data_IF_793277801044
#
_entry.id   IF_793277801044
#
_cell.length_a   1.000
_cell.length_b   1.000
_cell.length_c   1.000
_cell.angle_alpha   90.00
_cell.angle_beta   90.00
_cell.angle_gamma   90.00
#
_symmetry.space_group_name_H-M   'P 1'
#
loop_
_entity.id
_entity.type
_entity.pdbx_description
1 polymer ?
#
# COMPACT_ATOMS: atom_id res chain seq x y z
N UNK A 1 -6.28 -16.07 2.05
CA UNK A 1 -5.77 -15.30 1.64
C UNK A 1 -6.70 -14.55 1.37
N UNK A 2 -7.67 -14.71 0.17
CA UNK A 2 -8.52 -13.92 -0.82
C UNK A 2 -9.68 -13.58 0.10
N UNK A 3 -10.69 -14.74 0.99
CA UNK A 3 -11.56 -14.48 1.94
C UNK A 3 -11.13 -12.87 3.11
N UNK A 4 -10.07 -13.71 3.27
CA UNK A 4 -9.68 -12.49 4.77
C UNK A 4 -9.27 -10.99 3.87
N UNK A 5 -8.59 -11.01 2.67
CA UNK A 5 -8.71 -9.39 2.20
C UNK A 5 -9.90 -8.58 1.71
N UNK A 6 -10.89 -9.67 1.18
CA UNK A 6 -12.17 -9.69 0.81
C UNK A 6 -13.10 -8.90 2.40
N UNK A 7 -12.95 -9.59 3.12
CA UNK A 7 -13.49 -9.30 4.85
C UNK A 7 -12.86 -7.61 5.33
N UNK A 8 -11.27 -7.70 5.55
CA UNK A 8 -11.11 -6.64 5.86
C UNK A 8 -11.21 -5.53 5.11
N UNK A 9 -11.25 -5.62 3.61
CA UNK A 9 -11.76 -4.25 2.89
C UNK A 9 -12.69 -4.03 3.47
N UNK A 10 -14.08 -4.38 3.59
CA UNK A 10 -15.32 -3.97 3.70
C UNK A 10 -15.84 -3.70 5.15
N UNK A 11 -14.91 -4.52 6.20
CA UNK A 11 -15.16 -4.01 7.77
C UNK A 11 -14.35 -2.56 8.32
N UNK A 12 -13.10 -2.99 7.84
CA UNK A 12 -12.42 -1.75 7.99
C UNK A 12 -12.57 -0.40 7.16
N UNK A 13 -12.97 -0.08 6.03
CA UNK A 13 -13.19 0.90 5.45
C UNK A 13 -14.12 1.14 5.99
N UNK A 14 -15.53 1.19 6.61
CA UNK A 14 -16.04 1.43 7.44
C UNK A 14 -15.69 2.43 8.55
N UNK A 15 -15.09 1.60 9.42
CA UNK A 15 -14.34 2.51 10.39
C UNK A 15 -13.34 3.64 9.58
N UNK A 16 -12.96 3.45 8.51
CA UNK A 16 -11.52 4.14 8.30
C UNK A 16 -12.04 5.82 8.23
N UNK A 17 -13.20 5.54 7.43
CA UNK A 17 -13.81 6.93 6.45
C UNK A 17 -14.06 8.07 7.70
N UNK A 18 -13.78 8.10 9.11
CA UNK A 18 -13.07 8.72 9.61
C UNK A 18 -12.48 9.48 10.33
N UNK A 19 -10.99 8.77 10.30
CA UNK A 19 -9.59 8.53 10.19
C UNK A 19 -9.25 9.97 9.10
N UNK A 20 -7.88 10.84 9.61
CA UNK A 20 -7.44 11.62 8.92
C UNK A 20 -6.42 10.72 7.88
N UNK A 21 -6.69 11.21 6.51
CA UNK A 21 -6.13 10.00 5.35
C UNK A 21 -4.78 10.01 5.82
N UNK A 22 -3.65 11.13 5.75
CA UNK A 22 -2.33 11.06 5.85
C UNK A 22 -1.87 10.06 6.53
N UNK A 23 -1.93 10.18 8.01
CA UNK A 23 -1.72 9.14 9.14
C UNK A 23 -1.79 8.01 8.54
N UNK A 24 -3.07 7.88 8.29
CA UNK A 24 -3.73 6.45 7.79
C UNK A 24 -2.99 5.44 6.90
N UNK A 25 -2.26 6.29 5.90
CA UNK A 25 -1.74 6.01 4.25
C UNK A 25 -0.24 5.11 5.20
N UNK A 26 -0.09 6.16 5.77
CA UNK A 26 1.32 5.44 6.87
C UNK A 26 1.29 4.56 7.46
N UNK A 27 0.14 4.55 8.36
CA UNK A 27 0.27 3.56 9.00
C UNK A 27 0.05 2.28 8.25
N UNK A 28 -0.77 2.32 6.88
CA UNK A 28 -1.53 0.70 6.05
C UNK A 28 -0.02 0.43 5.31
N UNK A 29 0.77 1.62 5.00
CA UNK A 29 2.21 1.57 4.12
C UNK A 29 3.28 0.59 4.91
N UNK A 30 3.12 1.12 6.53
CA UNK A 30 4.33 0.58 7.45
C UNK A 30 3.58 -0.89 8.48
N UNK A 31 2.34 -1.37 7.99
CA UNK A 31 1.98 -2.85 8.04
C UNK A 31 2.18 -3.20 6.60
N UNK A 32 2.13 -2.86 5.50
CA UNK A 32 2.76 -3.81 4.47
C UNK A 32 4.07 -4.13 4.26
N UNK A 33 4.66 -3.04 4.90
CA UNK A 33 6.50 -3.10 4.79
C UNK A 33 6.21 -4.50 5.74
N UNK A 34 6.24 -4.06 7.31
CA UNK A 34 6.11 -5.36 8.36
C UNK A 34 5.61 -6.37 8.05
N UNK A 35 4.27 -6.96 6.70
CA UNK A 35 4.06 -7.32 6.46
C UNK A 35 4.87 -8.31 5.61
N UNK A 36 5.79 -8.10 4.40
CA UNK A 36 6.84 -8.22 3.92
C UNK A 36 7.70 -8.76 4.25
N UNK A 37 8.35 -8.05 5.60
CA UNK A 37 9.66 -8.19 6.59
C UNK A 37 9.16 -9.62 7.02
N UNK A 38 8.25 -9.93 7.75
CA UNK A 38 8.07 -11.15 8.26
C UNK A 38 7.81 -12.10 6.93
N UNK A 39 7.23 -11.85 5.73
CA UNK A 39 7.43 -12.98 4.70
C UNK A 39 9.32 -12.92 4.53
N UNK A 40 10.02 -12.28 4.67
CA UNK A 40 11.31 -12.21 4.62
C UNK A 40 11.97 -12.87 5.72
N UNK A 41 11.72 -12.84 6.45
CA UNK A 41 12.72 -13.39 7.92
C UNK A 41 12.74 -14.79 8.18
N UNK A 42 11.53 -15.36 7.76
CA UNK A 42 11.34 -17.12 8.44
C UNK A 42 10.05 -17.68 7.49
N UNK A 43 10.54 -18.16 6.12
CA UNK A 43 9.45 -18.71 5.70
C UNK A 43 8.94 -20.30 6.17
N UNK A 44 9.43 -20.59 7.18
CA UNK A 44 9.46 -22.37 7.69
C UNK A 44 8.21 -22.48 8.82
N UNK A 45 7.75 -20.82 9.44
CA UNK A 45 6.41 -20.66 10.33
C UNK A 45 5.44 -20.42 9.96
N UNK A 46 4.43 -21.29 10.39
CA UNK A 46 3.02 -21.06 10.21
C UNK A 46 2.38 -20.19 10.57
N UNK A 47 2.55 -19.83 11.86
CA UNK A 47 2.34 -18.53 12.89
C UNK A 47 3.05 -17.06 11.84
N UNK A 48 3.98 -17.39 11.91
CA UNK A 48 4.38 -15.85 10.99
C UNK A 48 3.68 -15.67 9.63
N UNK A 49 3.88 -16.58 9.06
CA UNK A 49 3.29 -16.75 7.50
C UNK A 49 1.97 -16.30 7.55
N UNK A 50 0.80 -16.77 8.41
CA UNK A 50 -0.25 -16.20 8.94
C UNK A 50 -0.19 -14.69 8.99
N UNK A 51 0.29 -14.76 10.32
CA UNK A 51 0.35 -12.97 10.67
C UNK A 51 1.00 -11.98 9.67
N UNK A 52 1.89 -12.42 8.85
CA UNK A 52 2.63 -11.52 8.08
C UNK A 52 1.66 -11.39 6.44
N UNK A 53 0.74 -12.71 6.35
CA UNK A 53 -0.42 -12.34 5.30
C UNK A 53 -1.37 -11.73 6.18
N UNK A 54 -1.97 -11.37 7.31
CA UNK A 54 -2.71 -10.53 7.39
C UNK A 54 -2.42 -9.40 8.30
N UNK A 55 -0.74 -9.00 7.75
CA UNK A 55 -0.43 -7.59 7.81
C UNK A 55 -0.43 -6.97 6.64
N UNK A 56 -0.12 -7.45 5.71
CA UNK A 56 -0.04 -7.92 4.40
C UNK A 56 -1.24 -6.92 3.35
N UNK A 57 -2.38 -8.04 3.57
CA UNK A 57 -3.61 -8.03 3.37
C UNK A 57 -4.32 -7.19 3.91
N UNK A 58 -4.09 -6.64 5.01
CA UNK A 58 -4.56 -5.15 5.84
C UNK A 58 -3.74 -4.17 5.25
N UNK A 59 -2.61 -3.70 5.37
CA UNK A 59 -1.81 -2.64 4.88
C UNK A 59 -2.38 -2.66 3.23
N UNK A 60 -1.98 -3.35 2.33
CA UNK A 60 -1.99 -3.37 1.06
C UNK A 60 -3.60 -3.92 0.41
N UNK A 61 -4.64 -3.98 1.31
CA UNK A 61 -5.73 -4.41 0.77
C UNK A 61 -6.73 -3.01 1.26
N UNK A 62 -6.09 -2.19 1.63
CA UNK A 62 -6.95 -1.05 2.11
C UNK A 62 -5.98 0.57 1.61
N UNK A 63 -4.97 0.42 1.10
CA UNK A 63 -4.11 1.12 0.32
C UNK A 63 -4.67 1.87 -0.79
N UNK A 64 -5.83 1.41 -1.48
CA UNK A 64 -5.66 1.69 -3.08
C UNK A 64 -7.07 2.89 -2.61
N UNK A 65 -8.11 2.29 -1.97
CA UNK A 65 -9.05 3.43 -1.61
C UNK A 65 -8.81 4.53 -0.65
N UNK A 66 -7.75 4.25 0.57
CA UNK A 66 -6.94 5.54 0.95
C UNK A 66 -6.08 6.67 0.22
N UNK A 67 -5.60 6.31 -0.48
CA UNK A 67 -5.14 7.14 -1.57
C UNK A 67 -5.89 7.58 -2.76
N UNK A 68 -6.72 6.94 -3.11
CA UNK A 68 -7.96 7.23 -4.55
C UNK A 68 -9.02 8.49 -3.23
N UNK A 69 -9.04 7.93 -2.03
CA UNK A 69 -9.69 9.37 -0.95
C UNK A 69 -9.03 10.49 -0.97
N UNK A 70 -7.90 10.55 -1.00
CA UNK A 70 -6.89 11.48 -1.10
C UNK A 70 -6.81 12.26 -2.17
N UNK A 71 -6.61 11.62 -3.12
CA UNK A 71 -6.37 12.40 -4.54
C UNK A 71 -7.70 12.64 -4.83
N UNK A 72 -9.06 12.15 -4.61
CA UNK A 72 -10.39 13.18 -4.29
C UNK A 72 -10.15 14.53 -3.83
N UNK A 73 -10.12 14.48 -2.79
CA UNK A 73 -9.86 15.40 -1.96
C UNK A 73 -8.78 16.69 -2.33
N UNK A 74 -7.73 16.12 -2.43
CA UNK A 74 -6.66 17.05 -3.60
C UNK A 74 -7.18 17.57 -4.31
N UNK A 75 -8.05 16.66 -5.35
CA UNK A 75 -8.66 17.52 -6.30
C UNK A 75 -9.79 18.59 -6.51
N UNK A 76 -10.69 18.64 -5.42
CA UNK A 76 -11.75 19.14 -4.69
C UNK A 76 -11.09 20.50 -4.20
N UNK A 77 -9.95 20.62 -3.76
CA UNK A 77 -9.05 21.59 -2.52
C UNK A 77 -8.62 22.35 -3.82
N UNK A 78 -8.44 21.79 -4.81
CA UNK A 78 -7.63 22.49 -6.22
C UNK A 78 -8.33 22.74 -7.38
N UNK A 79 -9.94 22.77 -7.05
CA UNK A 79 -10.41 23.28 -8.38
C UNK A 79 -10.41 22.25 -9.17
N UNK A 80 -9.94 20.93 -9.53
CA UNK A 80 -10.20 20.08 -10.37
C UNK A 80 -11.19 19.16 -10.27
N UNK A 81 -11.57 18.45 -11.83
CA UNK A 81 -12.46 17.63 -12.02
C UNK A 81 -12.07 16.22 -11.36
N UNK A 82 -12.81 15.73 -9.86
CA UNK A 82 -12.49 14.79 -9.52
C UNK A 82 -12.98 13.35 -9.97
N UNK A 83 -13.49 13.39 -11.31
CA UNK A 83 -14.00 12.25 -11.62
C UNK A 83 -12.83 12.28 -12.40
N UNK A 84 -12.17 13.00 -13.10
CA UNK A 84 -10.83 12.73 -13.88
C UNK A 84 -9.56 12.62 -13.06
N UNK A 85 -9.35 13.02 -11.90
CA UNK A 85 -8.50 12.92 -10.73
C UNK A 85 -8.60 11.45 -10.63
N UNK A 86 -9.43 11.23 -9.95
CA UNK A 86 -9.35 9.40 -9.53
C UNK A 86 -9.49 8.36 -10.74
N UNK A 87 -10.30 9.07 -12.05
CA UNK A 87 -9.66 8.00 -13.26
C UNK A 87 -8.03 8.23 -13.39
N UNK A 88 -7.76 8.73 -13.44
CA UNK A 88 -6.36 9.18 -13.64
C UNK A 88 -5.42 8.38 -12.85
N UNK A 89 -5.55 8.25 -11.21
CA UNK A 89 -4.99 7.94 -10.65
C UNK A 89 -5.33 6.32 -10.35
N UNK A 90 -6.57 5.52 -10.80
CA UNK A 90 -6.78 4.52 -11.17
C UNK A 90 -5.94 3.64 -12.67
N UNK A 91 -5.81 4.52 -13.69
CA UNK A 91 -4.74 4.19 -14.72
C UNK A 91 -3.32 4.39 -14.38
N UNK A 92 -3.10 5.26 -13.21
CA UNK A 92 -0.98 4.63 -12.94
C UNK A 92 -1.65 3.34 -11.89
N UNK A 93 -2.66 3.51 -11.26
CA UNK A 93 -2.43 2.39 -10.04
C UNK A 93 -1.88 0.90 -11.36
N UNK A 94 -3.22 0.84 -12.67
CA UNK A 94 -3.03 -0.30 -13.60
C UNK A 94 -1.41 -0.65 -13.91
N UNK A 95 -1.11 0.89 -14.47
CA UNK A 95 0.32 0.84 -15.05
C UNK A 95 1.13 0.23 -14.22
N UNK A 96 1.52 0.08 -12.74
CA UNK A 96 1.99 -0.51 -11.83
C UNK A 96 1.83 -1.98 -11.34
N UNK A 97 -0.05 -2.46 -11.63
CA UNK A 97 0.11 -3.41 -11.56
C UNK A 97 -0.03 -4.68 -12.40
N UNK A 98 0.54 -3.98 -13.71
CA UNK A 98 0.85 -4.87 -15.36
C UNK A 98 1.95 -4.76 -15.38
N UNK A 99 2.68 -3.54 -15.22
CA UNK A 99 3.81 -3.11 -14.81
C UNK A 99 4.99 -4.47 -14.29
N UNK A 100 4.84 -3.96 -13.01
CA UNK A 100 5.39 -4.60 -11.52
C UNK A 100 5.65 -6.72 -11.69
N UNK A 101 4.53 -6.85 -12.16
CA UNK A 101 4.60 -8.34 -12.28
C UNK A 101 5.70 -9.22 -13.57
N UNK A 102 6.06 -8.24 -14.38
CA UNK A 102 7.11 -8.54 -15.67
C UNK A 102 8.36 -8.49 -14.90
N UNK A 103 8.90 -7.45 -14.21
CA UNK A 103 10.02 -7.26 -13.51
C UNK A 103 10.06 -7.82 -12.30
N UNK A 104 8.73 -8.22 -11.52
CA UNK A 104 9.39 -9.17 -10.48
C UNK A 104 9.67 -10.80 -11.06
N UNK A 105 9.06 -11.00 -11.53
CA UNK A 105 9.34 -12.70 -12.57
C UNK A 105 10.60 -12.84 -12.78
N UNK A 106 11.22 -11.46 -13.80
CA UNK A 106 13.15 -10.88 -14.04
C UNK A 106 13.24 -11.35 -13.13
N UNK A 107 13.62 -10.51 -12.14
CA UNK A 107 14.23 -10.68 -10.94
C UNK A 107 14.47 -11.50 -9.77
N UNK A 108 13.14 -12.83 -9.59
CA UNK A 108 13.12 -13.38 -8.91
C UNK A 108 13.51 -14.73 -9.93
N UNK A 109 13.48 -14.54 -11.01
CA UNK A 109 14.05 -15.69 -11.85
C UNK A 109 16.00 -15.43 -12.04
N UNK A 110 16.40 -14.52 -11.86
CA UNK A 110 17.73 -13.58 -11.86
C UNK A 110 18.75 -13.94 -10.45
N UNK A 111 17.64 -13.76 -9.87
CA UNK A 111 18.11 -13.23 -8.34
C UNK A 111 17.87 -14.09 -7.07
N UNK A 112 16.56 -14.14 -7.30
CA UNK A 112 15.64 -15.37 -6.02
C UNK A 112 14.31 -14.61 -5.96
N UNK A 113 13.92 -15.41 -4.77
CA UNK A 113 12.69 -15.00 -4.14
C UNK A 113 13.24 -13.40 -3.03
N UNK A 114 14.08 -13.42 -2.55
CA UNK A 114 14.89 -12.94 -1.46
C UNK A 114 14.97 -11.27 -2.01
N UNK A 115 15.76 -11.30 -3.10
CA UNK A 115 15.82 -10.31 -3.59
C UNK A 115 14.80 -9.44 -4.05
N UNK A 116 13.44 -10.31 -4.62
CA UNK A 116 12.48 -9.15 -4.82
C UNK A 116 11.37 -8.60 -3.53
N UNK A 117 11.50 -9.29 -2.47
CA UNK A 117 11.12 -8.86 -1.33
C UNK A 117 12.13 -7.26 -1.11
N UNK A 118 12.94 -7.56 -0.91
CA UNK A 118 13.95 -6.42 -0.86
C UNK A 118 13.21 -6.00 -1.70
N UNK A 119 13.59 -5.31 -3.08
CA UNK A 119 13.02 -4.82 -3.62
C UNK A 119 11.35 -4.41 -3.69
N UNK A 120 10.50 -4.79 -3.36
CA UNK A 120 9.45 -4.91 -2.93
C UNK A 120 9.35 -3.73 -1.12
N UNK A 121 9.96 -3.95 -0.76
CA UNK A 121 10.14 -3.58 0.82
C UNK A 121 10.78 -2.22 0.19
N UNK A 122 11.69 -2.00 -0.44
CA UNK A 122 12.44 -0.75 -1.07
C UNK A 122 11.26 0.55 -1.69
N UNK A 123 10.23 -0.47 -2.32
CA UNK A 123 9.48 0.56 -3.15
C UNK A 123 8.26 1.22 -1.89
N UNK A 124 8.44 0.05 -1.03
CA UNK A 124 6.88 0.73 0.32
C UNK A 124 8.15 1.56 1.13
N UNK A 125 9.23 1.26 1.16
CA UNK A 125 9.96 2.69 2.02
C UNK A 125 10.04 3.93 1.59
N UNK A 126 9.85 4.09 -0.07
CA UNK A 126 9.91 5.11 -0.58
C UNK A 126 8.37 6.03 -0.51
N UNK A 127 7.78 5.28 -0.63
CA UNK A 127 6.11 5.66 -0.22
C UNK A 127 5.82 6.21 1.26
N UNK A 128 6.66 5.65 2.28
CA UNK A 128 6.87 6.03 3.61
C UNK A 128 7.96 7.18 3.63
N UNK A 129 8.45 6.96 3.26
CA UNK A 129 9.55 8.44 3.18
C UNK A 129 8.48 9.87 2.24
N UNK A 130 8.50 9.85 0.88
CA UNK A 130 7.47 10.55 1.02
C UNK A 130 6.29 11.12 1.28
N UNK A 131 5.33 10.37 2.31
CA UNK A 131 4.00 10.54 2.66
C UNK A 131 4.43 11.48 4.12
N UNK A 132 5.62 10.93 4.69
CA UNK A 132 6.24 11.05 6.15
C UNK A 132 6.61 12.48 6.10
N UNK A 133 7.48 12.89 5.01
CA UNK A 133 8.19 14.14 4.20
C UNK A 133 6.76 15.21 4.14
N UNK A 134 5.65 14.68 3.72
CA UNK A 134 4.24 15.39 3.47
C UNK A 134 3.96 15.94 4.77
N UNK A 135 3.97 14.72 5.76
CA UNK A 135 2.90 15.09 7.25
C UNK A 135 3.83 16.28 7.78
N UNK A 136 5.49 15.89 8.42
CA UNK A 136 6.03 16.51 8.57
C UNK A 136 5.58 18.02 8.29
N UNK A 137 5.35 18.20 7.07
CA UNK A 137 5.53 19.99 6.71
C UNK A 137 4.63 20.32 6.88
N UNK A 138 3.43 19.44 7.27
CA UNK A 138 1.96 19.88 7.29
C UNK A 138 1.90 20.10 8.86
N UNK A 139 2.59 19.90 9.78
CA UNK A 139 2.96 19.94 10.87
C UNK A 139 3.87 21.54 11.75
N UNK A 140 3.83 21.75 10.64
CA UNK A 140 4.95 23.02 10.55
C UNK A 140 4.20 24.56 10.09
N UNK A 141 3.07 24.39 9.57
CA UNK A 141 2.43 25.81 9.48
C UNK A 141 1.17 25.28 9.83
#
# INVERSE_FOLDING_TARGET
FTLTTVALRFSVAFLIGKLPLRPLALCLFLLTLAGIALLALNPGSVWLYVSATVLFATGYGLTYSTLNAMVVNLAGESNLSIPVASQVFTLGYFAGAFGFPYVAGRLIAAHGIGVALVAMMALVAINIAIIGAVLLRTRQG
#
